data_IF_157405306814
#
_entry.id   IF_157405306814
#
_cell.length_a   1.000
_cell.length_b   1.000
_cell.length_c   1.000
_cell.angle_alpha   90.00
_cell.angle_beta   90.00
_cell.angle_gamma   90.00
#
_symmetry.space_group_name_H-M   'P 1'
#
loop_
_entity.id
_entity.type
_entity.pdbx_description
1 polymer ?
#
# COMPACT_ATOMS: atom_id res chain seq x y z
N UNK A 1 19.30 9.81 -29.64
CA UNK A 1 18.06 10.08 -29.69
C UNK A 1 17.87 11.09 -28.68
N UNK A 2 16.73 12.42 -28.97
CA UNK A 2 16.22 12.75 -27.42
C UNK A 2 15.48 12.27 -26.61
N UNK A 3 15.27 12.44 -25.03
CA UNK A 3 14.43 11.60 -23.85
C UNK A 3 13.76 12.57 -23.60
N UNK A 4 12.64 12.19 -23.73
CA UNK A 4 11.24 12.87 -23.15
C UNK A 4 10.50 11.88 -22.06
N UNK A 5 10.18 12.08 -21.20
CA UNK A 5 9.31 11.55 -19.57
C UNK A 5 7.95 12.00 -19.65
N UNK A 6 7.67 11.20 -19.70
CA UNK A 6 5.71 11.53 -19.33
C UNK A 6 5.72 11.00 -18.10
N UNK A 7 5.13 12.23 -17.21
CA UNK A 7 4.34 11.54 -15.80
C UNK A 7 3.40 12.28 -15.47
N UNK A 8 3.10 11.54 -14.26
CA UNK A 8 1.31 12.14 -13.52
C UNK A 8 2.33 11.73 -12.68
N UNK A 9 1.85 12.70 -11.19
CA UNK A 9 1.52 13.03 -9.85
C UNK A 9 0.72 13.05 -9.02
N UNK A 10 -0.45 13.46 -9.58
CA UNK A 10 -1.46 13.81 -9.04
C UNK A 10 -2.22 12.51 -8.46
N UNK A 11 -3.13 12.09 -7.63
CA UNK A 11 -4.35 11.51 -6.68
C UNK A 11 -5.30 10.80 -8.22
N UNK A 12 -5.63 11.86 -9.23
CA UNK A 12 -6.93 11.49 -10.29
C UNK A 12 -5.75 11.18 -11.89
N UNK A 13 -4.92 11.29 -11.72
CA UNK A 13 -3.93 11.02 -12.77
C UNK A 13 -4.02 11.40 -14.26
N UNK A 14 -4.76 13.10 -14.00
CA UNK A 14 -4.96 13.58 -15.03
C UNK A 14 -4.81 14.86 -16.04
N UNK A 15 -3.46 14.95 -15.02
CA UNK A 15 -1.87 15.69 -15.08
C UNK A 15 -1.28 15.33 -16.24
N UNK A 16 -1.00 15.04 -16.98
CA UNK A 16 0.43 14.60 -18.15
C UNK A 16 1.51 15.56 -17.58
N UNK A 17 2.04 15.37 -17.33
CA UNK A 17 3.46 16.41 -17.30
C UNK A 17 4.44 15.85 -18.40
N UNK A 18 5.57 16.54 -18.80
CA UNK A 18 6.44 16.50 -19.97
C UNK A 18 8.00 17.23 -19.03
N UNK A 19 8.77 15.85 -19.10
CA UNK A 19 10.35 16.45 -18.65
C UNK A 19 11.05 15.87 -19.74
N UNK A 20 11.81 16.50 -20.49
CA UNK A 20 12.84 16.65 -21.55
C UNK A 20 14.14 16.97 -20.91
N UNK A 21 14.93 15.53 -21.26
CA UNK A 21 16.57 15.76 -21.02
C UNK A 21 17.39 16.74 -21.67
N UNK A 22 18.20 17.66 -21.22
CA UNK A 22 18.69 18.77 -22.21
C UNK A 22 19.65 18.30 -23.22
N UNK A 23 20.26 16.90 -23.10
CA UNK A 23 21.37 16.83 -23.93
C UNK A 23 20.66 15.04 -24.61
N UNK A 24 21.14 14.95 -26.16
CA UNK A 24 20.50 13.81 -26.33
C UNK A 24 21.70 12.60 -26.24
N UNK A 25 20.84 11.66 -26.06
CA UNK A 25 22.10 10.18 -25.30
C UNK A 25 22.06 8.91 -26.38
N UNK A 26 22.90 8.24 -26.37
CA UNK A 26 23.48 7.13 -27.54
C UNK A 26 22.34 6.12 -26.17
N UNK A 27 21.06 5.88 -26.42
CA UNK A 27 20.46 4.63 -26.16
C UNK A 27 20.37 3.45 -26.18
N UNK A 28 20.73 2.24 -26.33
CA UNK A 28 20.43 0.87 -26.22
C UNK A 28 18.62 0.70 -26.56
N UNK A 29 18.73 -0.12 -27.48
CA UNK A 29 17.41 -0.52 -28.21
C UNK A 29 17.33 -1.97 -29.19
N UNK A 30 15.91 -2.54 -28.98
CA UNK A 30 15.76 -3.73 -28.90
C UNK A 30 14.34 -3.54 -29.76
N UNK A 31 14.09 -4.54 -30.87
CA UNK A 31 12.62 -4.20 -31.45
C UNK A 31 12.26 -5.70 -30.53
N UNK A 32 10.96 -5.15 -30.25
CA UNK A 32 10.51 -5.92 -29.54
C UNK A 32 8.82 -7.07 -30.59
N UNK A 33 8.50 -5.85 -31.41
CA UNK A 33 7.49 -6.61 -32.80
C UNK A 33 7.91 -5.72 -33.96
N UNK A 34 7.28 -5.98 -34.78
CA UNK A 34 7.21 -5.09 -36.34
C UNK A 34 7.11 -3.70 -36.42
N UNK A 35 6.69 -3.06 -35.47
CA UNK A 35 6.20 -1.83 -35.45
C UNK A 35 6.93 -0.81 -34.15
N UNK A 36 7.38 -1.44 -33.19
CA UNK A 36 7.80 -1.05 -31.76
C UNK A 36 8.76 -1.83 -31.74
N UNK A 37 10.20 -0.39 -31.14
CA UNK A 37 10.89 -0.56 -30.82
C UNK A 37 11.30 0.50 -29.70
N UNK A 38 11.81 -0.81 -28.71
CA UNK A 38 12.19 -0.33 -26.93
C UNK A 38 13.58 0.20 -27.19
N UNK A 39 13.57 1.04 -26.45
CA UNK A 39 15.12 1.86 -25.51
C UNK A 39 14.98 1.75 -23.98
N UNK A 40 16.21 1.25 -23.65
CA UNK A 40 16.63 0.92 -22.44
C UNK A 40 17.48 2.55 -21.39
N UNK A 41 16.60 2.78 -20.48
CA UNK A 41 17.86 4.57 -19.80
C UNK A 41 17.30 4.02 -18.42
N UNK A 42 18.58 4.44 -18.07
CA UNK A 42 18.63 4.70 -16.31
C UNK A 42 17.07 5.29 -15.71
N UNK A 43 16.39 5.00 -14.76
CA UNK A 43 15.76 5.55 -13.90
C UNK A 43 16.42 6.82 -13.59
N UNK A 44 17.07 6.77 -13.30
CA UNK A 44 17.57 8.06 -12.33
C UNK A 44 17.74 9.28 -12.86
N UNK A 45 18.60 8.99 -14.13
CA UNK A 45 18.17 10.18 -15.28
C UNK A 45 16.96 10.58 -15.44
N UNK A 46 15.91 9.55 -15.77
CA UNK A 46 14.49 10.01 -15.62
C UNK A 46 13.70 10.73 -14.52
N UNK A 47 14.04 10.17 -13.22
CA UNK A 47 13.93 10.63 -11.82
C UNK A 47 14.44 12.15 -12.51
N UNK A 48 15.78 12.61 -12.52
CA UNK A 48 16.72 13.75 -12.15
C UNK A 48 15.99 15.03 -13.13
N UNK A 49 15.46 14.57 -14.39
CA UNK A 49 15.18 15.35 -15.54
C UNK A 49 13.43 15.77 -14.97
N UNK A 50 12.40 15.01 -13.80
CA UNK A 50 11.42 14.79 -13.47
C UNK A 50 11.54 16.13 -12.59
N UNK A 51 12.16 15.98 -11.07
CA UNK A 51 12.93 17.02 -10.14
C UNK A 51 13.15 18.19 -11.07
N UNK A 52 14.25 18.56 -11.94
CA UNK A 52 14.31 19.53 -12.88
C UNK A 52 13.35 20.35 -13.61
N UNK A 53 12.18 19.49 -13.35
CA UNK A 53 10.97 20.24 -14.29
C UNK A 53 9.60 20.26 -13.23
N UNK A 54 10.00 19.92 -12.42
CA UNK A 54 9.02 19.80 -11.16
C UNK A 54 9.59 19.97 -9.67
N UNK A 55 10.52 21.12 -9.64
CA UNK A 55 10.89 20.52 -7.80
C UNK A 55 9.76 20.92 -7.38
N UNK A 56 8.39 20.85 -7.23
CA UNK A 56 7.49 20.70 -5.85
C UNK A 56 7.58 19.68 -5.55
N UNK A 57 7.96 18.59 -6.21
CA UNK A 57 7.85 17.10 -5.97
C UNK A 57 9.19 16.76 -4.97
N UNK A 58 9.89 17.64 -4.56
CA UNK A 58 11.09 17.03 -3.62
C UNK A 58 10.62 18.78 -2.85
N UNK A 59 9.99 19.67 -2.96
CA UNK A 59 10.25 20.84 -2.00
C UNK A 59 9.32 20.72 -1.09
N UNK A 60 8.67 19.98 -0.92
CA UNK A 60 7.44 19.49 0.11
C UNK A 60 7.90 18.47 1.18
N UNK A 61 8.17 19.32 2.38
CA UNK A 61 8.84 18.00 3.53
C UNK A 61 7.77 16.95 4.03
N UNK A 62 7.91 15.97 3.90
CA UNK A 62 6.77 14.82 4.89
C UNK A 62 5.93 14.75 3.36
N UNK A 63 6.07 14.75 2.57
CA UNK A 63 5.86 13.75 1.09
C UNK A 63 6.67 13.15 0.43
N UNK A 64 6.58 11.93 -0.12
CA UNK A 64 7.13 11.33 -1.00
C UNK A 64 5.89 10.73 -1.93
N UNK A 65 7.00 9.72 -2.91
CA UNK A 65 6.07 9.38 -4.09
C UNK A 65 6.50 7.61 -4.18
N UNK A 66 5.62 7.30 -4.43
CA UNK A 66 5.90 5.70 -5.48
C UNK A 66 6.12 6.19 -6.70
N UNK A 67 7.06 5.45 -7.39
CA UNK A 67 7.44 5.58 -8.57
C UNK A 67 6.84 4.20 -9.37
N UNK A 68 6.14 4.52 -10.51
CA UNK A 68 6.34 3.42 -11.03
C UNK A 68 6.02 3.51 -13.07
N UNK A 69 6.94 2.66 -13.56
CA UNK A 69 7.62 2.98 -14.80
C UNK A 69 6.58 1.70 -15.73
N UNK A 70 6.11 2.52 -16.99
CA UNK A 70 5.19 1.46 -18.05
C UNK A 70 6.66 0.88 -18.48
N UNK A 71 6.09 -0.80 -18.36
CA UNK A 71 7.06 -1.57 -19.08
C UNK A 71 6.84 -1.83 -20.31
N UNK A 72 7.64 -1.39 -21.48
CA UNK A 72 7.28 -1.92 -22.70
C UNK A 72 7.94 -3.06 -23.32
N UNK A 73 8.82 -3.46 -22.71
CA UNK A 73 9.05 -5.02 -23.16
C UNK A 73 7.88 -6.06 -23.24
N UNK A 74 7.02 -5.69 -22.29
CA UNK A 74 6.28 -6.53 -22.02
C UNK A 74 4.70 -6.69 -22.60
N UNK A 75 4.03 -7.96 -22.90
CA UNK A 75 2.64 -7.62 -23.28
C UNK A 75 1.92 -6.83 -22.21
N UNK A 76 0.76 -6.01 -23.48
CA UNK A 76 -0.04 -4.68 -22.68
C UNK A 76 0.44 -4.13 -21.92
N UNK A 77 1.98 -3.80 -22.19
CA UNK A 77 2.64 -2.32 -21.20
C UNK A 77 2.51 -2.18 -19.43
N UNK A 78 2.89 -3.34 -18.52
CA UNK A 78 2.18 -3.29 -17.17
C UNK A 78 2.91 -2.24 -16.76
N UNK A 79 2.34 -1.94 -15.52
CA UNK A 79 2.73 -1.07 -14.43
C UNK A 79 3.69 -1.87 -13.64
N UNK A 80 4.85 -1.54 -13.45
CA UNK A 80 6.40 -2.16 -12.52
C UNK A 80 6.79 -0.67 -11.52
N UNK A 81 6.44 -1.46 -10.21
CA UNK A 81 6.80 -0.89 -9.28
C UNK A 81 8.24 -0.34 -8.73
N UNK A 82 9.00 0.66 -9.10
CA UNK A 82 10.10 1.06 -9.13
C UNK A 82 10.75 1.43 -7.49
N UNK A 83 9.86 1.86 -6.34
CA UNK A 83 10.38 1.81 -5.23
C UNK A 83 10.41 3.39 -4.97
N UNK A 84 10.59 4.21 -3.74
CA UNK A 84 10.27 5.48 -3.44
C UNK A 84 11.30 6.57 -3.70
N UNK A 85 10.70 7.69 -4.50
CA UNK A 85 11.17 8.96 -5.10
C UNK A 85 12.42 8.69 -4.14
N UNK A 86 12.38 9.72 -2.37
CA UNK A 86 12.91 9.24 -1.75
C UNK A 86 14.71 8.83 -1.78
N UNK A 87 14.16 7.16 -2.27
CA UNK A 87 15.38 5.84 -2.42
C UNK A 87 16.14 6.39 -3.67
N UNK A 88 15.29 6.28 -4.60
CA UNK A 88 15.81 6.65 -5.66
C UNK A 88 16.76 7.78 -5.97
N UNK A 89 16.44 9.13 -5.10
CA UNK A 89 17.25 10.29 -4.83
C UNK A 89 18.61 9.58 -4.29
N UNK A 90 18.47 9.22 -2.84
CA UNK A 90 19.08 9.03 -1.90
C UNK A 90 20.56 8.50 -2.63
N UNK A 91 20.46 7.83 -3.36
CA UNK A 91 21.61 6.45 -4.04
C UNK A 91 22.30 7.71 -4.77
N UNK A 92 22.30 8.73 -5.16
CA UNK A 92 23.26 10.05 -5.40
C UNK A 92 23.96 10.28 -4.14
N UNK A 93 23.81 10.13 -3.06
CA UNK A 93 24.42 10.65 -1.93
C UNK A 93 26.17 9.78 -2.36
N UNK A 94 26.92 10.77 -2.01
CA UNK A 94 28.51 10.18 -2.25
C UNK A 94 29.02 9.81 -1.16
N UNK A 95 28.51 9.97 -0.29
CA UNK A 95 28.65 9.38 1.39
C UNK A 95 29.63 8.06 1.70
N UNK A 96 30.79 8.32 1.51
CA UNK A 96 31.70 7.01 1.46
C UNK A 96 31.24 5.84 1.99
N UNK A 97 30.65 5.64 3.44
CA UNK A 97 29.70 4.31 4.37
C UNK A 97 29.13 3.85 3.95
N UNK A 98 28.05 4.27 2.81
CA UNK A 98 27.12 3.78 2.54
C UNK A 98 27.66 2.58 1.52
N UNK A 99 26.58 1.43 1.67
CA UNK A 99 26.81 0.41 0.63
C UNK A 99 25.77 1.07 -0.16
N UNK A 100 26.20 1.96 -1.27
CA UNK A 100 25.57 2.13 -2.49
C UNK A 100 25.23 0.74 -3.12
N UNK A 101 24.24 0.38 -3.29
CA UNK A 101 23.70 -0.91 -3.40
C UNK A 101 23.31 -0.73 -5.17
N UNK A 102 24.76 -0.23 -5.88
CA UNK A 102 25.08 0.26 -6.97
C UNK A 102 23.81 -0.43 -8.23
N UNK A 103 22.83 -1.22 -7.84
CA UNK A 103 22.25 -1.18 -8.69
C UNK A 103 21.30 0.10 -9.85
N UNK A 104 21.46 0.03 -10.72
CA UNK A 104 21.23 1.15 -11.77
C UNK A 104 19.63 0.41 -12.48
N UNK A 105 18.95 0.62 -11.71
CA UNK A 105 17.38 0.82 -11.79
C UNK A 105 17.44 1.07 -13.08
N UNK A 106 17.43 0.16 -14.48
CA UNK A 106 16.99 0.63 -15.43
C UNK A 106 15.33 0.39 -16.21
N UNK A 107 14.85 1.40 -16.37
CA UNK A 107 13.30 1.34 -17.24
C UNK A 107 13.86 1.33 -18.82
N UNK A 108 12.32 1.18 -19.96
CA UNK A 108 12.17 0.91 -20.76
C UNK A 108 11.30 2.28 -21.60
N UNK A 109 11.82 2.35 -22.56
CA UNK A 109 10.66 3.24 -23.41
C UNK A 109 10.96 3.27 -24.66
N UNK A 110 9.37 3.71 -25.34
CA UNK A 110 8.99 3.77 -26.66
C UNK A 110 10.23 4.46 -27.69
N UNK A 111 10.50 4.31 -28.53
CA UNK A 111 11.35 4.92 -29.67
C UNK A 111 9.97 5.76 -30.80
N UNK A 112 10.27 6.86 -30.68
CA UNK A 112 9.30 7.45 -31.87
C UNK A 112 10.12 8.11 -32.79
N UNK A 113 9.65 8.32 -33.77
CA UNK A 113 10.22 9.35 -34.67
C UNK A 113 9.80 10.47 -34.74
N UNK A 114 10.53 11.30 -34.98
CA UNK A 114 10.46 12.79 -34.12
C UNK A 114 10.35 13.61 -35.86
N UNK A 115 9.25 13.70 -35.92
CA UNK A 115 8.22 14.23 -37.08
C UNK A 115 8.76 15.83 -37.80
N UNK A 116 9.12 16.63 -36.86
CA UNK A 116 9.66 17.90 -36.64
C UNK A 116 11.19 17.87 -37.31
N UNK A 117 11.89 16.63 -36.33
CA UNK A 117 13.21 16.80 -36.70
C UNK A 117 13.99 16.28 -38.03
N UNK A 118 12.45 15.75 -38.50
CA UNK A 118 13.17 15.34 -40.16
C UNK A 118 12.71 16.55 -40.97
N UNK A 119 12.26 17.81 -40.49
CA UNK A 119 12.41 18.79 -41.65
C UNK A 119 13.23 20.04 -41.37
N UNK A 120 14.49 19.09 -40.34
CA UNK A 120 15.55 20.36 -40.04
C UNK A 120 16.64 19.72 -40.10
N UNK A 121 16.96 18.53 -40.49
CA UNK A 121 18.17 18.09 -40.58
C UNK A 121 18.57 17.47 -39.23
N UNK A 122 17.39 17.75 -38.14
CA UNK A 122 18.03 17.61 -36.56
C UNK A 122 17.51 15.76 -36.02
N UNK A 123 17.69 15.48 -34.60
CA UNK A 123 17.71 14.11 -34.15
C UNK A 123 16.34 13.83 -34.40
N UNK A 124 16.15 12.72 -35.23
CA UNK A 124 15.14 11.83 -35.99
C UNK A 124 14.22 11.44 -34.84
N UNK A 125 15.44 10.74 -33.85
CA UNK A 125 14.55 9.48 -32.81
C UNK A 125 14.22 10.43 -31.53
N UNK A 126 13.08 9.94 -31.09
CA UNK A 126 12.77 10.72 -29.40
C UNK A 126 12.59 8.89 -28.88
N UNK A 127 13.48 9.07 -27.42
CA UNK A 127 12.66 8.09 -26.96
C UNK A 127 12.12 8.26 -25.69
N UNK A 128 10.38 7.70 -25.37
CA UNK A 128 9.28 7.86 -25.18
C UNK A 128 9.10 7.36 -23.54
N UNK A 129 9.55 7.56 -22.50
CA UNK A 129 9.55 7.41 -20.76
C UNK A 129 8.21 7.62 -20.39
N UNK A 130 7.61 6.34 -19.76
CA UNK A 130 6.25 6.87 -19.05
C UNK A 130 6.60 6.37 -17.59
N UNK A 131 6.45 7.25 -16.68
CA UNK A 131 6.17 7.28 -15.36
C UNK A 131 5.38 7.56 -14.73
N UNK A 132 4.72 6.88 -13.61
CA UNK A 132 3.11 7.27 -12.84
C UNK A 132 3.84 7.41 -11.36
N UNK A 133 3.91 8.18 -10.96
CA UNK A 133 4.33 8.97 -9.19
C UNK A 133 2.80 8.72 -8.88
N UNK A 134 2.56 8.54 -7.60
CA UNK A 134 2.04 7.88 -6.66
C UNK A 134 2.24 8.56 -5.05
N UNK A 135 1.62 9.60 -4.63
CA UNK A 135 2.11 10.19 -3.10
C UNK A 135 1.51 9.30 -2.21
N UNK A 136 2.58 9.00 -1.56
CA UNK A 136 2.64 7.66 -0.31
C UNK A 136 1.74 8.48 0.50
N UNK A 137 0.79 7.93 1.34
CA UNK A 137 0.59 8.95 2.39
C UNK A 137 1.29 8.92 3.50
N UNK A 138 1.44 9.86 3.78
CA UNK A 138 2.59 10.23 5.04
C UNK A 138 1.98 9.69 6.52
N UNK A 139 1.93 8.69 6.75
CA UNK A 139 1.66 8.62 8.17
C UNK A 139 2.47 9.34 9.37
N UNK A 140 1.62 10.08 9.48
CA UNK A 140 2.33 10.89 10.69
C UNK A 140 2.97 9.74 11.92
N UNK A 141 3.96 10.13 12.40
CA UNK A 141 4.46 9.31 13.41
C UNK A 141 3.40 8.79 14.54
N UNK A 142 2.86 10.17 14.54
CA UNK A 142 1.76 9.87 15.70
C UNK A 142 0.78 8.79 15.22
N UNK A 143 0.26 8.86 13.68
CA UNK A 143 -0.58 7.56 13.77
C UNK A 143 -0.05 6.28 13.32
N UNK A 144 1.13 6.11 13.28
CA UNK A 144 1.78 4.61 13.23
C UNK A 144 2.36 4.54 14.84
N UNK A 145 2.16 5.43 15.85
CA UNK A 145 2.25 5.49 17.12
C UNK A 145 0.96 4.98 17.96
N UNK A 146 -0.07 5.52 17.71
CA UNK A 146 -1.63 5.22 17.74
C UNK A 146 -1.78 4.19 17.26
N UNK A 147 -1.36 3.73 16.23
CA UNK A 147 -2.19 2.19 15.61
C UNK A 147 -0.91 1.10 16.59
N UNK A 148 0.35 1.44 16.51
CA UNK A 148 0.81 0.80 17.76
C UNK A 148 0.38 0.54 19.04
N UNK A 149 0.23 1.63 19.45
CA UNK A 149 -0.49 2.07 20.70
C UNK A 149 -2.19 1.13 21.22
N UNK A 150 -2.61 1.54 20.06
CA UNK A 150 -4.27 0.57 19.46
C UNK A 150 -3.90 -1.01 19.79
N UNK A 151 -2.86 -1.69 18.97
CA UNK A 151 -2.58 -2.76 19.23
C UNK A 151 -1.62 -3.06 20.51
N UNK A 152 -1.01 -2.74 20.79
CA UNK A 152 -0.85 -2.64 22.65
C UNK A 152 -1.53 -3.36 23.53
N UNK A 153 -2.70 -1.80 23.24
CA UNK A 153 -3.86 -2.04 24.29
C UNK A 153 -4.62 -2.86 24.44
N UNK A 154 -4.89 -3.20 22.75
CA UNK A 154 -6.03 -4.48 22.63
C UNK A 154 -5.15 -5.58 23.54
N UNK A 155 -3.51 -5.92 23.34
CA UNK A 155 -3.05 -7.22 23.33
C UNK A 155 -2.73 -6.91 25.18
N UNK A 156 -2.59 -5.73 25.83
CA UNK A 156 -2.63 -5.37 27.11
C UNK A 156 -3.83 -5.90 27.83
N UNK A 157 -5.40 -5.96 27.10
CA UNK A 157 -6.28 -6.20 27.92
C UNK A 157 -6.76 -7.79 27.54
N UNK A 158 -5.54 -8.95 26.36
CA UNK A 158 -6.09 -9.95 26.34
C UNK A 158 -5.82 -11.26 27.32
N UNK A 159 -6.48 -12.08 27.82
CA UNK A 159 -5.28 -12.98 28.51
C UNK A 159 -5.08 -13.95 27.77
N UNK A 160 -3.33 -14.48 28.30
CA UNK A 160 -3.01 -15.58 27.95
C UNK A 160 -3.68 -16.58 27.39
N UNK A 161 -4.15 -16.97 25.88
CA UNK A 161 -4.33 -18.00 25.37
C UNK A 161 -6.32 -17.67 24.92
N UNK A 162 -5.97 -16.35 24.66
CA UNK A 162 -7.25 -15.49 23.70
C UNK A 162 -7.68 -16.22 22.42
N UNK A 163 -8.72 -16.69 22.09
CA UNK A 163 -9.06 -17.36 21.02
C UNK A 163 -9.38 -16.06 19.61
N UNK A 164 -8.68 -15.72 18.90
CA UNK A 164 -9.01 -14.57 17.99
C UNK A 164 -10.53 -14.62 17.14
N UNK A 165 -10.83 -16.58 17.22
CA UNK A 165 -11.94 -16.69 16.32
C UNK A 165 -13.57 -16.67 16.96
N UNK A 166 -13.53 -16.61 18.35
CA UNK A 166 -14.70 -16.70 18.96
C UNK A 166 -14.70 -14.70 19.22
N UNK A 167 -14.06 -13.87 19.21
CA UNK A 167 -13.83 -12.66 19.07
C UNK A 167 -14.77 -12.44 17.77
N UNK A 168 -13.78 -12.67 16.74
CA UNK A 168 -14.57 -12.44 15.41
C UNK A 168 -16.05 -12.55 15.73
N UNK A 169 -16.17 -13.79 15.72
CA UNK A 169 -18.17 -14.20 15.86
C UNK A 169 -18.99 -13.38 16.94
N UNK A 170 -18.29 -12.76 17.88
CA UNK A 170 -19.15 -12.31 18.49
C UNK A 170 -19.35 -10.86 18.55
N UNK A 171 -18.14 -10.31 17.93
CA UNK A 171 -18.47 -8.68 16.77
C UNK A 171 -19.33 -8.90 15.86
N UNK A 172 -19.94 -9.84 15.15
CA UNK A 172 -20.79 -9.99 14.17
C UNK A 172 -22.30 -10.29 14.67
N UNK A 173 -22.63 -10.13 15.90
CA UNK A 173 -23.39 -10.04 16.57
C UNK A 173 -24.17 -8.99 16.62
N UNK A 174 -25.10 -8.47 16.21
CA UNK A 174 -25.63 -7.03 16.59
C UNK A 174 -26.45 -6.35 17.50
N UNK A 175 -26.59 -7.05 18.57
CA UNK A 175 -27.06 -7.33 19.64
C UNK A 175 -25.72 -6.76 20.95
N UNK A 176 -24.79 -7.17 20.61
CA UNK A 176 -23.63 -6.91 21.30
C UNK A 176 -22.87 -5.64 21.03
N UNK A 177 -22.86 -4.90 19.29
CA UNK A 177 -22.93 -3.97 19.12
C UNK A 177 -23.50 -2.92 19.87
N UNK A 178 -25.03 -2.96 20.12
CA UNK A 178 -25.97 -1.76 21.17
C UNK A 178 -25.51 -2.13 22.14
N UNK A 179 -25.10 -3.10 22.75
CA UNK A 179 -24.86 -3.06 24.01
C UNK A 179 -23.52 -2.31 24.78
N UNK A 180 -22.96 -2.37 23.33
CA UNK A 180 -21.16 -1.98 23.72
C UNK A 180 -21.31 -0.31 23.44
N UNK A 181 -21.89 0.12 22.35
CA UNK A 181 -22.45 1.13 22.37
C UNK A 181 -23.26 1.95 23.28
N UNK A 182 -23.91 1.42 24.06
CA UNK A 182 -24.56 2.00 25.13
C UNK A 182 -23.56 1.73 26.60
N UNK A 183 -22.93 1.34 26.74
CA UNK A 183 -21.98 1.11 27.89
C UNK A 183 -20.75 2.14 27.61
N UNK A 184 -20.53 2.52 25.93
CA UNK A 184 -19.53 3.69 26.23
C UNK A 184 -20.42 5.31 25.99
N UNK A 185 -21.39 5.51 26.25
CA UNK A 185 -22.22 6.37 26.19
C UNK A 185 -22.70 6.81 27.71
N UNK A 186 -22.37 6.00 28.64
CA UNK A 186 -22.58 6.03 30.37
C UNK A 186 -21.09 7.17 30.53
N UNK A 187 -20.15 7.47 30.05
CA UNK A 187 -19.13 8.22 30.28
C UNK A 187 -19.11 9.58 31.01
N UNK A 188 -20.23 10.43 30.55
CA UNK A 188 -20.04 11.99 30.64
C UNK A 188 -21.22 12.11 31.74
N UNK A 189 -21.08 12.34 33.01
CA UNK A 189 -21.39 13.23 33.89
C UNK A 189 -20.61 13.41 35.55
N UNK A 190 -20.74 14.23 36.07
CA UNK A 190 -19.03 14.46 36.84
C UNK A 190 -20.14 14.04 38.13
N UNK A 191 -18.40 14.06 39.38
CA UNK A 191 -18.73 14.53 40.66
C UNK A 191 -19.87 14.71 40.96
N UNK A 192 -19.88 13.90 42.28
CA UNK A 192 -20.42 14.07 43.73
C UNK A 192 -20.51 13.05 44.73
N UNK A 193 -19.86 12.94 45.65
CA UNK A 193 -20.66 12.28 46.97
C UNK A 193 -20.16 10.41 46.93
N UNK A 194 -19.26 10.39 47.96
CA UNK A 194 -19.06 9.21 47.98
C UNK A 194 -20.19 7.94 48.39
N UNK A 195 -19.82 6.42 48.32
CA UNK A 195 -20.93 5.98 48.91
C UNK A 195 -21.76 5.11 48.56
N UNK A 196 -21.72 3.85 47.42
CA UNK A 196 -21.90 2.50 48.07
C UNK A 196 -22.25 1.79 46.83
N UNK A 197 -21.91 0.70 46.80
CA UNK A 197 -21.46 -0.92 46.35
C UNK A 197 -22.87 -1.04 45.73
N UNK A 198 -22.41 -1.61 44.64
CA UNK A 198 -23.40 -2.14 43.67
C UNK A 198 -22.80 -3.41 42.58
N UNK A 199 -22.91 -4.41 42.98
CA UNK A 199 -22.13 -5.59 42.49
C UNK A 199 -23.34 -6.44 41.84
N UNK A 200 -24.21 -5.61 41.46
CA UNK A 200 -24.98 -6.09 40.44
C UNK A 200 -24.70 -6.23 38.84
N UNK A 201 -23.59 -6.38 38.05
CA UNK A 201 -23.10 -6.76 36.77
C UNK A 201 -22.52 -7.29 36.51
N UNK A 202 -21.95 -8.20 37.46
CA UNK A 202 -20.91 -9.16 37.45
C UNK A 202 -21.58 -10.37 38.01
N UNK A 203 -23.19 -10.82 38.05
CA UNK A 203 -23.60 -11.85 38.62
C UNK A 203 -24.08 -12.46 36.99
N UNK A 204 -25.04 -11.14 36.58
CA UNK A 204 -25.79 -11.46 35.10
C UNK A 204 -24.76 -11.99 34.13
N UNK A 205 -23.82 -11.58 33.95
CA UNK A 205 -22.77 -12.29 32.44
C UNK A 205 -22.46 -13.57 33.50
N UNK A 206 -22.14 -13.64 34.87
CA UNK A 206 -22.18 -14.91 34.97
C UNK A 206 -22.93 -16.57 34.96
N UNK A 207 -24.12 -15.62 34.94
CA UNK A 207 -25.22 -16.55 34.78
C UNK A 207 -25.55 -16.93 32.89
N UNK A 208 -25.32 -16.12 32.20
CA UNK A 208 -25.40 -16.19 30.92
C UNK A 208 -24.16 -17.21 30.25
N UNK A 209 -22.91 -17.01 31.00
CA UNK A 209 -22.37 -17.92 30.55
C UNK A 209 -21.62 -19.54 31.22
N UNK A 210 -22.76 -19.48 32.70
CA UNK A 210 -22.96 -20.75 33.12
C UNK A 210 -24.32 -21.80 32.58
N UNK A 211 -25.03 -21.24 31.59
CA UNK A 211 -26.33 -22.08 30.91
C UNK A 211 -25.66 -23.07 29.99
N UNK A 212 -25.28 -24.50 30.26
CA UNK A 212 -25.44 -25.21 29.61
C UNK A 212 -26.78 -25.50 28.89
N UNK A 213 -26.75 -26.03 27.39
CA UNK A 213 -28.18 -26.41 26.66
C UNK A 213 -29.05 -27.64 27.42
N UNK A 214 -29.91 -27.48 27.63
CA UNK A 214 -30.58 -28.41 28.37
C UNK A 214 -31.07 -29.60 26.74
N UNK A 215 -30.29 -30.40 27.69
CA UNK A 215 -30.49 -31.84 26.86
C UNK A 215 -32.24 -32.21 26.61
N UNK A 216 -32.39 -32.19 25.54
CA UNK A 216 -33.64 -32.62 25.20
C UNK A 216 -33.67 -34.04 25.00
N UNK A 217 -33.79 -35.04 25.74
CA UNK A 217 -33.60 -36.17 25.86
C UNK A 217 -35.18 -36.76 25.45
N UNK A 218 -35.12 -36.84 24.03
CA UNK A 218 -36.63 -38.37 23.60
C UNK A 218 -35.80 -39.27 22.55
N UNK A 219 -36.25 -40.19 22.99
CA UNK A 219 -36.25 -42.12 22.15
C UNK A 219 -35.06 -42.80 21.54
N UNK A 220 -34.75 -44.20 22.67
CA UNK A 220 -34.34 -44.78 22.18
C UNK A 220 -35.09 -45.25 21.05
N UNK A 221 -34.54 -45.50 20.00
CA UNK A 221 -35.29 -47.33 19.67
C UNK A 221 -34.30 -47.96 18.76
N UNK A 222 -33.25 -48.69 19.33
CA UNK A 222 -32.12 -49.80 18.75
C UNK A 222 -32.61 -50.35 17.48
N UNK A 223 -31.56 -50.59 16.28
CA UNK A 223 -31.71 -51.57 15.61
C UNK A 223 -29.80 -51.51 15.14
N UNK A 224 -29.31 -53.16 15.44
CA UNK A 224 -27.84 -53.64 15.36
C UNK A 224 -27.44 -53.98 13.31
N UNK A 225 -26.89 -53.49 13.25
CA UNK A 225 -26.12 -54.28 11.97
C UNK A 225 -24.16 -54.32 12.07
N UNK A 226 -24.16 -54.93 12.34
CA UNK A 226 -22.47 -55.90 12.42
C UNK A 226 -22.20 -56.20 10.90
N UNK A 227 -20.74 -55.59 10.98
CA UNK A 227 -20.47 -55.55 10.06
C UNK A 227 -19.50 -56.74 10.22
N UNK A 228 -19.38 -57.86 9.34
CA UNK A 228 -17.61 -58.62 9.39
C UNK A 228 -17.76 -58.78 7.86
N UNK A 229 -16.72 -58.65 7.22
CA UNK A 229 -16.15 -59.28 5.75
C UNK A 229 -15.59 -60.72 5.86
N UNK A 230 -15.97 -61.36 5.40
CA UNK A 230 -15.34 -62.18 4.16
C UNK A 230 -16.17 -62.71 2.63
#
# INVERSE_FOLDING_TARGET
MRVKVLYTFDDSHKTCCLARLPNALNIPTVPVDEETQVGVIELRTCIEAIVAASPELVAKLGHDYTVYAYDYSEYETPLVGQGMLSWILATTSTTPNAPASSSKTMVTGKVRENILGLFSGGIKETLEVKLKLVPVPTFLQSEYLETMERYRNVSRGLPEGFDHSQWAALKSNPEFNAFAAQAAAGSSQSSTAMQRVNSGGVETLHQLLTQKPVEERRGSQSHVHTLRSF
#
